data_IF_768230394741
#
_entry.id   IF_768230394741
#
_cell.length_a   1.000
_cell.length_b   1.000
_cell.length_c   1.000
_cell.angle_alpha   90.00
_cell.angle_beta   90.00
_cell.angle_gamma   90.00
#
_symmetry.space_group_name_H-M   'P 1'
#
loop_
_entity.id
_entity.type
_entity.pdbx_description
1 polymer ?
#
# COMPACT_ATOMS: atom_id res chain seq x y z
N UNK A 1 19.85 -7.48 5.50
CA UNK A 1 18.99 -7.24 4.73
C UNK A 1 18.05 -8.25 4.85
N UNK A 2 17.07 -7.77 4.75
CA UNK A 2 15.71 -8.26 5.16
C UNK A 2 15.16 -8.59 4.23
N UNK A 3 14.62 -9.81 4.23
CA UNK A 3 14.11 -10.73 3.29
C UNK A 3 12.90 -10.25 2.78
N UNK A 4 12.88 -8.71 1.49
CA UNK A 4 11.86 -8.91 0.63
C UNK A 4 11.16 -9.63 -0.01
N UNK A 5 10.05 -10.67 0.47
CA UNK A 5 9.16 -11.29 0.00
C UNK A 5 8.73 -11.42 -1.29
N UNK A 6 8.47 -10.43 -1.53
CA UNK A 6 7.10 -10.00 -2.57
C UNK A 6 7.93 -8.51 -3.64
N UNK A 7 7.87 -8.60 -4.82
CA UNK A 7 8.39 -7.35 -5.33
C UNK A 7 6.91 -6.56 -6.05
N UNK A 8 6.71 -5.02 -5.12
CA UNK A 8 5.96 -4.57 -5.98
C UNK A 8 6.23 -3.90 -7.49
N UNK A 9 4.96 -4.49 -8.41
CA UNK A 9 5.19 -3.37 -9.73
C UNK A 9 4.14 -2.58 -10.18
N UNK A 10 4.31 -1.42 -9.66
CA UNK A 10 3.68 -0.20 -9.87
C UNK A 10 2.98 -0.03 -11.40
N UNK A 11 2.03 -0.50 -11.63
CA UNK A 11 1.00 -0.38 -13.26
C UNK A 11 0.69 0.88 -13.19
N UNK A 12 0.62 1.77 -14.50
CA UNK A 12 -0.04 2.66 -15.06
C UNK A 12 -0.85 3.13 -13.90
N UNK A 13 -2.14 2.46 -14.30
CA UNK A 13 -3.20 2.45 -13.22
C UNK A 13 -3.28 2.56 -11.70
N UNK A 14 -2.39 1.84 -11.35
CA UNK A 14 -2.25 2.28 -9.82
C UNK A 14 -1.92 3.87 -9.97
N UNK A 15 -0.18 3.91 -10.30
CA UNK A 15 -0.08 5.70 -10.46
C UNK A 15 -0.80 6.60 -10.62
N UNK A 16 -2.01 6.29 -11.44
CA UNK A 16 -3.08 7.25 -11.56
C UNK A 16 -4.19 7.30 -10.23
N UNK A 17 -4.64 6.03 -9.61
CA UNK A 17 -5.19 6.21 -8.48
C UNK A 17 -4.52 6.53 -7.16
N UNK A 18 -3.02 6.20 -7.26
CA UNK A 18 -2.17 6.76 -5.97
C UNK A 18 -2.63 8.49 -6.23
N UNK A 19 -2.37 9.19 -7.23
CA UNK A 19 -2.21 10.14 -7.48
C UNK A 19 -3.46 11.05 -6.75
N UNK A 20 -4.32 10.59 -7.55
CA UNK A 20 -5.67 10.95 -6.96
C UNK A 20 -6.50 10.68 -5.67
N UNK A 21 -5.79 10.28 -5.39
CA UNK A 21 -6.15 9.54 -3.14
C UNK A 21 -5.27 10.85 -2.58
N UNK A 22 -3.95 11.10 -3.32
CA UNK A 22 -3.51 12.32 -2.83
C UNK A 22 -4.18 13.21 -2.69
N UNK A 23 -5.01 13.92 -3.91
CA UNK A 23 -5.20 14.94 -4.40
C UNK A 23 -6.47 14.52 -3.54
N UNK A 24 -7.39 13.70 -3.15
CA UNK A 24 -8.59 13.90 -2.36
C UNK A 24 -8.70 13.84 -0.85
N UNK A 25 -6.70 13.81 -0.56
CA UNK A 25 -6.36 13.73 1.25
C UNK A 25 -6.91 12.65 1.82
N UNK A 26 -6.62 11.46 1.14
CA UNK A 26 -6.67 10.03 1.93
C UNK A 26 -5.86 10.32 2.38
N UNK A 27 -5.60 8.63 3.23
CA UNK A 27 -4.74 8.16 3.70
C UNK A 27 -4.01 7.46 3.34
N UNK A 28 -2.07 8.12 2.85
CA UNK A 28 -1.60 7.48 2.00
C UNK A 28 -0.66 6.40 2.95
N UNK A 29 -0.25 7.25 3.97
CA UNK A 29 0.85 6.42 5.06
C UNK A 29 -0.41 5.00 5.38
N UNK A 30 -1.50 5.12 5.70
CA UNK A 30 -2.53 3.84 5.21
C UNK A 30 -1.37 2.94 4.25
N UNK A 31 -2.25 3.56 3.20
CA UNK A 31 -1.96 3.00 1.87
C UNK A 31 -0.22 2.27 1.94
N UNK A 32 0.91 3.27 2.27
CA UNK A 32 2.38 2.81 2.16
C UNK A 32 2.14 1.43 2.82
N UNK A 33 1.64 2.15 4.62
CA UNK A 33 2.19 0.75 5.39
C UNK A 33 1.22 -0.53 4.50
N UNK A 34 0.28 -0.38 4.40
CA UNK A 34 0.12 -1.56 4.03
C UNK A 34 0.76 -2.52 2.37
N UNK A 35 1.12 -1.79 1.62
CA UNK A 35 2.12 -2.07 0.73
C UNK A 35 3.54 -2.80 1.26
N UNK A 36 4.43 -2.10 2.08
CA UNK A 36 4.90 -2.42 3.12
C UNK A 36 4.16 -4.08 4.17
N UNK A 37 3.81 -4.06 4.78
CA UNK A 37 3.63 -5.37 5.32
C UNK A 37 2.78 -6.65 4.04
N UNK A 38 2.56 -6.33 3.13
CA UNK A 38 2.39 -7.31 1.76
C UNK A 38 3.30 -7.70 1.31
N UNK A 39 4.42 -6.70 1.51
CA UNK A 39 5.85 -6.89 0.86
C UNK A 39 7.06 -7.80 1.56
N UNK A 40 6.58 -7.82 2.70
CA UNK A 40 6.80 -8.84 3.85
C UNK A 40 6.41 -9.73 4.02
N UNK A 41 5.02 -10.17 3.43
CA UNK A 41 4.23 -11.77 3.40
C UNK A 41 3.50 -11.34 4.86
N UNK A 42 3.72 -10.74 5.24
CA UNK A 42 2.76 -10.44 6.88
C UNK A 42 0.79 -10.23 6.25
N UNK A 43 0.14 -10.96 7.14
CA UNK A 43 -1.08 -10.58 6.90
C UNK A 43 -1.67 -9.68 7.53
N UNK A 44 -2.35 -8.61 6.58
CA UNK A 44 -3.11 -7.29 7.13
C UNK A 44 -3.94 -8.00 8.12
N UNK A 45 -4.26 -7.37 9.29
CA UNK A 45 -4.66 -6.95 10.51
C UNK A 45 -6.07 -6.15 9.90
N UNK A 46 -6.94 -7.04 10.10
CA UNK A 46 -8.66 -6.27 9.67
C UNK A 46 -8.54 -4.76 10.31
N UNK A 47 -8.15 -3.66 10.11
CA UNK A 47 -8.13 -2.26 10.58
C UNK A 47 -9.78 -2.40 10.48
N UNK A 48 -10.54 -2.31 11.64
CA UNK A 48 -12.06 -1.67 11.54
C UNK A 48 -12.13 -0.13 10.83
N UNK A 49 -13.00 -0.16 9.50
CA UNK A 49 -13.73 0.44 9.04
C UNK A 49 -14.48 0.96 10.11
N UNK A 50 -14.01 2.35 11.16
CA UNK A 50 -15.17 2.40 11.60
C UNK A 50 -15.30 4.37 11.35
#
# INVERSE_FOLDING_TARGET
MRETKLTVKPTTQFKKDYKLAMKRRLDIELLDTIIATLTVGEALARRAIG
#
